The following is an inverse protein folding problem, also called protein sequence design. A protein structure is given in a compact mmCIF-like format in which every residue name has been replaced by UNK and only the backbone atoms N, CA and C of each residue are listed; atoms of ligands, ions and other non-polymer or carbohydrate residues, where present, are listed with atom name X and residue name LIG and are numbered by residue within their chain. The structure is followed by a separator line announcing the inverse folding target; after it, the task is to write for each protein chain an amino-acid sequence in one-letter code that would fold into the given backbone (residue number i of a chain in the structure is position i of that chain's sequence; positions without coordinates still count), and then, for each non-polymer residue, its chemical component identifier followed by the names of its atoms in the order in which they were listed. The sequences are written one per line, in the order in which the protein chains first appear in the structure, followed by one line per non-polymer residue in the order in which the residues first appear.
data_IF_694683732164
#
_entry.id   IF_694683732164
#
_cell.length_a   1.000
_cell.length_b   1.000
_cell.length_c   1.000
_cell.angle_alpha   90.00
_cell.angle_beta   90.00
_cell.angle_gamma   90.00
#
_symmetry.space_group_name_H-M   'P 1'
#
loop_
_entity.id
_entity.type
_entity.pdbx_description
1 polymer ?
#
# COMPACT_ATOMS: atom_id res chain seq x y z
N UNK A 1 24.86 27.86 38.36
CA UNK A 1 25.38 26.54 38.23
C UNK A 1 24.26 25.64 38.25
N UNK A 2 23.97 25.43 37.22
CA UNK A 2 24.75 24.28 36.60
C UNK A 2 24.10 22.83 37.11
N UNK A 3 23.33 21.51 36.70
CA UNK A 3 23.44 21.18 34.98
C UNK A 3 22.17 20.32 35.25
N UNK A 4 21.52 19.65 34.64
CA UNK A 4 21.97 18.97 32.93
C UNK A 4 20.49 18.88 32.47
N UNK A 5 20.58 18.65 30.92
CA UNK A 5 19.94 17.72 30.01
C UNK A 5 18.37 17.45 30.13
N UNK A 6 17.75 18.37 29.46
CA UNK A 6 17.37 17.51 27.72
C UNK A 6 17.21 16.18 27.58
N UNK A 7 16.21 15.74 27.24
CA UNK A 7 15.59 14.75 26.06
C UNK A 7 14.38 13.85 26.49
N UNK A 8 13.51 13.93 25.32
CA UNK A 8 13.30 12.83 24.32
C UNK A 8 11.96 13.66 23.73
N UNK A 9 12.05 14.16 22.46
CA UNK A 9 11.25 14.62 21.91
C UNK A 9 9.52 14.16 21.74
N UNK A 10 8.73 14.47 21.07
CA UNK A 10 7.28 13.89 20.43
C UNK A 10 7.88 12.92 19.56
N UNK A 11 7.32 11.21 20.17
CA UNK A 11 7.81 9.76 19.72
C UNK A 11 7.31 9.81 18.41
N UNK A 12 8.07 9.49 17.31
CA UNK A 12 7.34 9.69 16.29
C UNK A 12 6.58 8.70 16.03
N UNK A 13 5.29 8.76 14.93
CA UNK A 13 4.37 8.12 15.08
C UNK A 13 4.50 6.70 14.59
N UNK A 14 4.44 5.98 15.52
CA UNK A 14 4.50 4.43 14.90
C UNK A 14 3.73 4.39 13.90
N UNK A 15 4.81 4.24 12.82
CA UNK A 15 3.53 3.81 11.68
C UNK A 15 3.38 2.36 12.36
N UNK A 16 1.97 2.40 12.52
CA UNK A 16 1.73 1.06 12.88
C UNK A 16 1.12 0.10 11.62
N UNK A 17 2.75 -0.57 11.55
CA UNK A 17 2.38 -1.73 10.56
C UNK A 17 1.59 -2.88 10.65
N UNK A 18 -0.25 -2.23 10.50
CA UNK A 18 -1.51 -2.67 10.77
C UNK A 18 -1.35 -3.93 9.79
N UNK A 19 -0.59 -5.20 10.95
CA UNK A 19 -0.70 -6.74 10.14
C UNK A 19 -2.07 -6.53 9.32
N UNK A 20 -1.79 -6.64 8.50
CA UNK A 20 -3.03 -6.89 7.05
C UNK A 20 -3.91 -8.05 7.67
N UNK A 21 -3.37 -9.22 8.76
CA UNK A 21 -4.57 -10.34 8.87
C UNK A 21 -5.00 -10.16 10.11
N UNK A 22 -4.96 -9.00 10.96
CA UNK A 22 -5.58 -8.48 11.75
C UNK A 22 -6.84 -7.33 11.66
N UNK A 23 -7.10 -6.81 10.63
CA UNK A 23 -7.60 -5.68 10.44
C UNK A 23 -9.14 -6.53 9.65
N UNK A 24 -10.23 -5.72 9.78
CA UNK A 24 -11.85 -6.06 9.45
C UNK A 24 -11.50 -6.68 7.92
N UNK A 25 -12.08 -7.18 7.00
CA UNK A 25 -12.13 -7.87 5.50
C UNK A 25 -12.11 -6.36 4.69
N UNK A 26 -13.38 -5.83 5.34
CA UNK A 26 -13.01 -4.27 4.46
C UNK A 26 -12.05 -3.94 4.30
N UNK A 27 -11.28 -3.16 5.42
CA UNK A 27 -10.58 -2.63 5.46
C UNK A 27 -9.11 -3.06 4.25
N UNK A 28 -8.89 -4.82 4.54
CA UNK A 28 -8.00 -5.45 3.90
C UNK A 28 -8.06 -5.23 2.43
N UNK A 29 -9.42 -5.28 2.27
CA UNK A 29 -9.62 -5.29 0.54
C UNK A 29 -9.73 -3.86 0.33
N UNK A 30 -9.47 -2.78 0.78
CA UNK A 30 -9.92 -1.37 0.87
C UNK A 30 -7.95 -1.23 0.52
N UNK A 31 -6.94 -1.58 1.84
CA UNK A 31 -6.11 -1.33 1.63
C UNK A 31 -5.16 -2.53 0.27
N UNK A 32 -5.35 -3.34 0.07
CA UNK A 32 -4.80 -4.41 -0.84
C UNK A 32 -5.00 -4.44 -2.79
N UNK A 33 -6.50 -4.48 -2.67
CA UNK A 33 -7.26 -4.70 -4.28
C UNK A 33 -7.81 -3.65 -4.52
N UNK A 34 -8.95 -3.04 -4.12
CA UNK A 34 -9.62 -2.18 -4.48
C UNK A 34 -9.32 -0.67 -4.93
N UNK A 35 -8.25 0.02 -4.70
CA UNK A 35 -7.67 1.18 -6.04
C UNK A 35 -7.38 0.47 -6.69
N UNK A 36 -6.70 -0.64 -7.00
CA UNK A 36 -6.11 -1.15 -8.37
C UNK A 36 -7.42 -1.49 -8.86
N UNK A 37 -8.66 -2.01 -8.35
CA UNK A 37 -9.77 -2.51 -9.10
C UNK A 37 -10.46 -1.41 -9.80
N UNK A 38 -10.54 -0.32 -9.14
CA UNK A 38 -11.24 0.84 -9.14
C UNK A 38 -10.63 1.75 -10.40
N UNK A 39 -9.18 1.25 -10.36
CA UNK A 39 -8.54 2.10 -11.52
C UNK A 39 -8.71 1.48 -12.56
N UNK A 40 -8.57 -0.52 -12.71
CA UNK A 40 -8.92 -1.15 -13.55
C UNK A 40 -10.13 -1.38 -14.64
N UNK A 41 -11.12 -0.66 -13.55
CA UNK A 41 -12.77 -1.13 -13.96
C UNK A 41 -12.68 0.43 -14.67
N UNK A 42 -12.61 1.65 -14.28
CA UNK A 42 -12.58 3.22 -14.76
C UNK A 42 -11.91 3.28 -16.40
N UNK A 43 -10.97 2.46 -16.26
CA UNK A 43 -10.09 1.65 -17.65
C UNK A 43 -10.64 1.19 -18.94
N UNK A 44 -11.64 -0.05 -17.95
CA UNK A 44 -12.22 -0.65 -18.86
C UNK A 44 -13.79 -0.45 -19.56
N UNK A 45 -14.10 0.95 -19.02
CA UNK A 45 -15.65 0.81 -19.40
C UNK A 45 -15.46 2.34 -20.44
N UNK A 46 -13.77 2.64 -20.52
CA UNK A 46 -13.45 3.47 -21.55
C UNK A 46 -13.24 3.03 -22.86
N UNK A 47 -12.34 1.96 -22.35
CA UNK A 47 -12.00 1.18 -24.21
C UNK A 47 -12.67 -0.01 -24.64
N UNK A 48 -13.99 -0.33 -23.38
CA UNK A 48 -14.61 -1.15 -23.46
C UNK A 48 -14.75 -2.45 -24.63
N UNK A 49 -13.36 -3.08 -24.07
CA UNK A 49 -12.64 -3.85 -25.04
C UNK A 49 -13.71 -5.68 -25.34
N UNK A 50 -13.10 -6.27 -26.08
CA UNK A 50 -14.29 -7.21 -26.67
C UNK A 50 -14.48 -8.61 -25.27
N UNK A 51 -12.89 -8.77 -25.08
CA UNK A 51 -13.00 -9.21 -23.41
C UNK A 51 -12.28 -8.61 -22.32
N UNK A 52 -13.65 -8.34 -22.03
CA UNK A 52 -13.70 -7.41 -20.19
C UNK A 52 -12.92 -7.86 -19.31
N UNK A 53 -12.81 -9.32 -19.20
CA UNK A 53 -12.40 -10.01 -17.97
C UNK A 53 -11.31 -10.12 -18.66
N UNK A 54 -10.50 -10.69 -19.44
CA UNK A 54 -9.03 -11.02 -19.86
C UNK A 54 -8.51 -9.10 -19.87
N UNK A 55 -8.79 -8.00 -20.73
CA UNK A 55 -8.42 -6.90 -20.16
C UNK A 55 -7.89 -6.72 -18.57
N UNK A 56 -9.14 -6.84 -17.84
CA UNK A 56 -8.87 -6.50 -16.56
C UNK A 56 -7.81 -7.54 -15.89
N UNK A 57 -7.67 -8.67 -16.04
CA UNK A 57 -7.06 -9.79 -15.27
C UNK A 57 -5.36 -9.10 -16.13
N UNK A 58 -5.13 -8.99 -17.16
CA UNK A 58 -3.62 -7.96 -17.58
C UNK A 58 -3.38 -6.62 -16.91
N UNK A 59 -4.69 -6.44 -16.86
CA UNK A 59 -4.62 -4.88 -15.97
C UNK A 59 -4.31 -4.76 -14.79
N UNK A 60 -4.54 -5.62 -14.13
CA UNK A 60 -3.90 -6.08 -12.40
C UNK A 60 -2.59 -6.46 -12.34
N UNK A 61 -2.33 -7.37 -13.66
CA UNK A 61 -0.83 -8.21 -13.07
C UNK A 61 0.22 -7.29 -14.24
N UNK A 62 -0.02 -6.01 -14.86
CA UNK A 62 0.85 -4.96 -15.51
C UNK A 62 1.09 -3.80 -13.88
N UNK A 63 -0.06 -3.69 -13.39
CA UNK A 63 -0.07 -2.75 -12.44
C UNK A 63 0.06 -3.38 -10.69
N UNK A 64 0.28 -4.40 -10.23
CA UNK A 64 0.23 -5.32 -9.17
C UNK A 64 1.66 -4.33 -8.56
N UNK A 65 2.86 -4.19 -9.00
CA UNK A 65 4.01 -3.57 -8.47
C UNK A 65 3.91 -1.63 -7.80
N UNK A 66 2.48 -1.27 -8.80
CA UNK A 66 2.44 0.00 -8.07
C UNK A 66 1.92 -0.05 -6.73
N UNK A 67 0.80 -1.29 -6.48
CA UNK A 67 -0.04 -0.88 -5.69
C UNK A 67 0.95 -1.02 -4.65
N UNK A 68 1.96 -1.87 -4.74
CA UNK A 68 3.13 -2.29 -3.17
C UNK A 68 3.72 -1.21 -2.69
N UNK A 69 3.26 0.60 -2.47
CA UNK A 69 4.08 1.16 -2.12
C UNK A 69 3.62 1.17 -1.00
N UNK A 70 3.81 0.37 0.29
CA UNK A 70 3.75 0.17 2.04
C UNK A 70 4.85 -0.36 1.94
N UNK A 71 5.90 -1.24 1.35
CA UNK A 71 7.15 -2.05 1.98
C UNK A 71 7.92 -0.88 1.64
N UNK A 72 9.16 -0.26 2.74
CA UNK A 72 9.75 0.25 2.49
C UNK A 72 11.14 -0.47 3.03
N UNK A 73 11.51 -0.53 1.55
CA UNK A 73 12.65 -1.56 1.97
C UNK A 73 13.86 -0.69 3.08
N UNK A 74 13.92 -1.68 3.82
CA UNK A 74 14.52 -1.22 5.11
C UNK A 74 16.05 -1.89 4.57
N UNK A 75 16.90 -0.73 3.86
CA UNK A 75 18.39 -0.84 3.70
C UNK A 75 18.72 -2.08 4.81
N UNK A 76 19.26 -3.36 4.59
CA UNK A 76 20.46 -4.07 5.18
C UNK A 76 21.63 -3.04 5.26
N UNK A 77 22.03 -2.86 6.98
CA UNK A 77 23.26 -2.19 6.88
C UNK A 77 23.90 -3.74 6.89
N UNK A 78 25.21 -3.53 6.61
CA UNK A 78 26.28 -4.53 6.18
C UNK A 78 26.83 -4.64 7.64
N UNK A 79 26.89 -5.98 8.18
CA UNK A 79 27.56 -6.17 9.12
C UNK A 79 28.58 -7.66 8.82
#
# INVERSE_FOLDING_TARGET
MSEKEESRGPSPPKKVQTDLRSIPTRQYLDQTVVPLLLSALSELVKERPPDPIGFLAEYLLKNKETNNVSSPTISEPSQ
#
